data_IF_853162280671
#
_entry.id   IF_853162280671
#
_cell.length_a   1.000
_cell.length_b   1.000
_cell.length_c   1.000
_cell.angle_alpha   90.00
_cell.angle_beta   90.00
_cell.angle_gamma   90.00
#
_symmetry.space_group_name_H-M   'P 1'
#
loop_
_entity.id
_entity.type
_entity.pdbx_description
1 polymer ?
#
# COMPACT_ATOMS: atom_id res chain seq x y z
N UNK A 1 5.38 9.82 -0.82
CA UNK A 1 5.00 9.31 -2.01
C UNK A 1 3.56 8.80 -1.75
N UNK A 2 2.61 9.59 -2.38
CA UNK A 2 1.02 9.01 -2.43
C UNK A 2 0.67 8.10 -2.18
N UNK A 3 1.12 6.51 -3.01
CA UNK A 3 0.64 5.45 -2.87
C UNK A 3 1.02 4.57 -1.43
N UNK A 4 2.39 5.06 -0.81
CA UNK A 4 2.67 4.52 0.39
C UNK A 4 2.13 4.83 1.17
N UNK A 5 1.06 6.11 1.46
CA UNK A 5 0.54 6.81 2.42
C UNK A 5 -0.50 6.28 2.51
N UNK A 6 -1.63 5.67 1.06
CA UNK A 6 -2.49 5.41 0.82
C UNK A 6 -2.64 3.90 1.35
N UNK A 7 -1.32 3.21 1.31
CA UNK A 7 -1.47 2.16 1.32
C UNK A 7 -1.37 1.60 3.48
N UNK A 8 -0.56 2.85 4.09
CA UNK A 8 -0.46 2.99 5.63
C UNK A 8 -1.80 3.04 6.24
N UNK A 9 -2.58 3.85 5.45
CA UNK A 9 -3.77 4.52 5.84
C UNK A 9 -5.09 3.21 6.15
N UNK A 10 -4.87 2.42 5.09
CA UNK A 10 -5.92 1.78 4.29
C UNK A 10 -5.48 0.28 5.39
N UNK A 11 -4.22 0.50 5.52
CA UNK A 11 -3.86 -1.12 7.19
C UNK A 11 -4.11 -0.53 8.30
N UNK A 12 -4.25 0.84 8.59
CA UNK A 12 -4.56 1.34 9.67
C UNK A 12 -6.06 1.44 10.01
N UNK A 13 -6.43 1.26 8.85
CA UNK A 13 -8.29 1.39 8.73
C UNK A 13 -8.49 0.43 8.93
N UNK A 14 -8.10 -0.60 9.01
CA UNK A 14 -8.35 -1.95 9.03
C UNK A 14 -8.06 -2.75 10.27
N UNK A 15 -7.64 -2.01 10.92
CA UNK A 15 -6.85 -2.24 12.12
C UNK A 15 -6.06 -3.34 12.52
N UNK A 16 -4.47 -2.90 11.35
CA UNK A 16 -3.69 -4.11 11.35
C UNK A 16 -2.24 -3.25 11.66
N UNK A 17 -1.70 -4.22 12.26
CA UNK A 17 -0.25 -3.60 12.53
C UNK A 17 0.55 -4.24 11.29
N UNK A 18 1.91 -3.47 11.30
CA UNK A 18 2.58 -3.99 10.43
C UNK A 18 3.01 -5.88 10.20
N UNK A 19 3.29 -6.15 11.36
CA UNK A 19 3.23 -7.98 11.85
C UNK A 19 2.38 -8.65 11.46
N UNK A 20 0.77 -8.11 11.41
CA UNK A 20 -0.25 -8.56 11.05
C UNK A 20 -0.72 -8.69 9.83
N UNK A 21 -0.21 -7.82 9.20
CA UNK A 21 0.03 -7.52 7.42
C UNK A 21 0.97 -8.48 6.95
N UNK A 22 2.26 -8.73 7.60
CA UNK A 22 3.42 -9.58 6.90
C UNK A 22 3.07 -11.00 7.38
N UNK A 23 2.45 -11.40 8.36
CA UNK A 23 1.86 -12.59 8.45
C UNK A 23 0.58 -12.88 7.18
N UNK A 24 -0.32 -12.19 7.32
CA UNK A 24 -1.33 -12.50 6.09
C UNK A 24 -0.50 -12.38 4.89
N UNK A 25 0.65 -12.01 4.49
CA UNK A 25 1.39 -11.95 3.26
C UNK A 25 2.08 -12.80 3.13
N UNK A 26 2.41 -14.04 4.23
CA UNK A 26 4.12 -14.56 4.65
C UNK A 26 4.71 -14.34 4.07
N UNK A 27 5.13 -13.19 4.47
CA UNK A 27 6.43 -12.46 4.54
C UNK A 27 7.11 -11.93 5.78
N UNK A 28 8.30 -11.03 5.63
CA UNK A 28 8.93 -10.59 6.61
C UNK A 28 7.73 -9.05 6.85
N UNK A 29 8.44 -8.68 8.45
CA UNK A 29 7.36 -7.58 8.54
C UNK A 29 8.23 -6.19 7.79
N UNK A 30 9.72 -6.52 7.71
CA UNK A 30 10.63 -5.72 7.22
C UNK A 30 10.20 -5.55 5.92
N UNK A 31 9.54 -5.93 4.99
CA UNK A 31 9.13 -6.09 3.51
C UNK A 31 8.18 -4.75 3.49
N UNK A 32 6.98 -5.18 4.49
CA UNK A 32 5.97 -4.00 4.75
C UNK A 32 6.53 -2.26 4.94
N UNK A 33 7.52 -3.06 6.30
CA UNK A 33 8.50 -1.42 6.07
C UNK A 33 8.77 -0.72 5.14
N UNK A 34 9.49 -1.63 4.52
CA UNK A 34 10.34 -0.90 3.10
C UNK A 34 8.74 -0.45 1.94
N UNK A 35 7.81 -1.52 2.12
CA UNK A 35 6.89 -0.50 1.20
C UNK A 35 6.42 0.49 1.37
N UNK A 36 5.81 0.89 2.92
CA UNK A 36 5.55 1.86 4.10
C UNK A 36 6.18 2.89 3.72
N UNK A 37 7.60 2.90 3.55
CA UNK A 37 8.31 3.86 3.66
C UNK A 37 9.22 4.10 2.10
N UNK A 38 8.31 3.65 0.71
CA UNK A 38 8.67 3.26 -0.63
C UNK A 38 10.23 3.60 -0.76
N UNK A 39 10.91 2.59 0.49
CA UNK A 39 12.34 1.88 0.10
C UNK A 39 11.93 0.65 -0.94
N UNK A 40 10.76 0.13 -1.12
CA UNK A 40 10.44 -0.83 -2.08
C UNK A 40 9.40 -0.60 -2.58
N UNK A 41 9.51 -0.68 -4.24
CA UNK A 41 8.78 -0.32 -5.05
C UNK A 41 7.11 -1.48 -5.07
N UNK A 42 5.68 -0.94 -5.33
CA UNK A 42 4.95 -1.70 -5.34
C UNK A 42 4.76 -2.06 -7.22
N UNK A 43 4.04 -2.83 -7.36
CA UNK A 43 3.46 -3.32 -8.98
C UNK A 43 2.26 -3.11 -8.73
N UNK A 44 1.54 -3.57 -10.07
CA UNK A 44 0.04 -3.44 -10.10
C UNK A 44 -0.65 -4.45 -9.29
N UNK A 45 0.17 -5.85 -9.68
CA UNK A 45 -0.18 -7.13 -9.07
C UNK A 45 0.41 -7.61 -7.61
N UNK A 46 1.21 -6.70 -7.02
CA UNK A 46 1.13 -6.47 -5.48
C UNK A 46 0.54 -5.44 -4.88
N UNK A 47 0.07 -4.54 -5.70
CA UNK A 47 -1.30 -3.70 -5.39
C UNK A 47 -2.29 -4.32 -4.79
N UNK A 48 -3.06 -5.62 -5.93
CA UNK A 48 -4.32 -6.28 -5.34
C UNK A 48 -3.85 -7.36 -4.70
N UNK A 49 -2.62 -7.93 -4.25
CA UNK A 49 -2.19 -8.64 -3.19
C UNK A 49 -2.34 -7.89 -2.25
N UNK A 50 -1.86 -6.94 -1.92
CA UNK A 50 -2.02 -6.28 -0.94
C UNK A 50 -3.57 -5.37 -0.02
N UNK A 51 -4.26 -5.21 -1.10
CA UNK A 51 -6.09 -4.93 -0.88
C UNK A 51 -6.36 -6.24 -0.49
N UNK A 52 -6.18 -7.31 -1.46
CA UNK A 52 -6.76 -8.53 -0.21
C UNK A 52 -6.60 -8.90 1.39
N UNK A 53 -4.93 -8.28 0.99
CA UNK A 53 -4.56 -8.99 2.51
C UNK A 53 -5.28 -7.63 3.56
N UNK A 54 -5.22 -6.88 3.24
CA UNK A 54 -5.87 -5.83 3.78
C UNK A 54 -7.37 -5.21 4.02
N UNK A 55 -8.11 -6.16 3.10
CA UNK A 55 -9.84 -5.36 2.81
C UNK A 55 -10.41 -4.30 2.29
N UNK A 56 -9.27 -4.25 1.25
CA UNK A 56 -9.86 -2.79 0.94
C UNK A 56 -9.88 -2.62 -0.55
N UNK A 57 -10.48 -2.22 -1.57
CA UNK A 57 -11.06 -1.80 -3.03
C UNK A 57 -9.97 -1.68 -3.50
N UNK A 58 -8.85 -1.91 -4.19
CA UNK A 58 -7.19 -0.87 -5.51
C UNK A 58 -8.03 -0.15 -5.87
N UNK A 59 -8.93 -0.10 -6.35
CA UNK A 59 -9.48 1.10 -7.34
C UNK A 59 -9.50 2.28 -6.45
N UNK A 60 -9.89 1.96 -5.08
CA UNK A 60 -10.17 3.09 -3.96
C UNK A 60 -8.58 3.98 -3.71
N UNK A 61 -8.03 3.27 -3.23
CA UNK A 61 -6.61 3.16 -3.19
C UNK A 61 -5.79 4.29 -4.55
N UNK A 62 -6.29 3.43 -5.72
CA UNK A 62 -5.88 4.39 -6.98
C UNK A 62 -6.46 5.87 -7.74
N UNK A 63 -7.47 6.16 -6.73
CA UNK A 63 -8.08 7.09 -6.76
C UNK A 63 -7.49 8.04 -5.76
N UNK A 64 -7.03 7.81 -4.51
CA UNK A 64 -6.51 8.32 -3.97
C UNK A 64 -5.01 8.45 -4.41
N UNK A 65 -4.44 8.11 -5.11
CA UNK A 65 -3.08 8.13 -5.66
C UNK A 65 -3.03 9.04 -6.81
N UNK A 66 -4.29 9.35 -7.36
CA UNK A 66 -4.74 9.72 -9.35
C UNK A 66 -4.78 11.49 -8.39
N UNK A 67 -5.71 11.49 -7.11
CA UNK A 67 -5.88 12.75 -6.96
C UNK A 67 -4.92 13.78 -6.11
N UNK A 68 -3.74 12.77 -5.63
CA UNK A 68 -2.90 12.99 -5.13
C UNK A 68 -1.21 13.41 -5.68
N UNK A 69 -1.28 13.21 -7.44
CA UNK A 69 -0.61 12.83 -8.20
C UNK A 69 -0.65 14.33 -9.07
N UNK A 70 0.08 15.55 -9.16
CA UNK A 70 0.22 16.83 -9.85
C UNK A 70 0.02 16.30 -11.16
N UNK A 71 -0.61 16.71 -12.33
CA UNK A 71 -1.27 16.75 -13.73
C UNK A 71 0.31 16.70 -14.45
N UNK A 72 1.35 17.38 -14.14
CA UNK A 72 2.66 17.88 -14.59
C UNK A 72 3.41 17.55 -14.12
N UNK A 73 3.55 15.78 -13.39
CA UNK A 73 4.34 15.15 -12.82
C UNK A 73 5.16 14.65 -13.99
N UNK A 74 6.45 14.13 -14.05
CA UNK A 74 7.30 13.53 -15.12
C UNK A 74 7.64 12.10 -14.35
N UNK A 75 7.80 11.50 -15.39
CA UNK A 75 8.42 9.93 -15.62
C UNK A 75 9.45 9.82 -16.15
#
# INVERSE_FOLDING_TARGET
MALCQALVDARKSAGLGQDDLADRLKCHQSLVARIESGQRRVDVVELVVLARAIGFDPSEVLAIVEAATEPDHRI
#
